data_IF_453120350365
#
_entry.id   IF_453120350365
#
_cell.length_a   1.000
_cell.length_b   1.000
_cell.length_c   1.000
_cell.angle_alpha   90.00
_cell.angle_beta   90.00
_cell.angle_gamma   90.00
#
_symmetry.space_group_name_H-M   'P 1'
#
loop_
_entity.id
_entity.type
_entity.pdbx_description
1 polymer ?
#
# COMPACT_ATOMS: atom_id res chain seq x y z
N UNK A 1 20.88 -21.92 -13.78
CA UNK A 1 19.98 -22.75 -12.87
C UNK A 1 18.81 -22.42 -13.82
N UNK A 2 18.56 -22.00 -14.87
CA UNK A 2 17.37 -21.62 -15.65
C UNK A 2 16.72 -22.73 -16.39
N UNK A 3 17.52 -23.90 -16.47
CA UNK A 3 16.88 -24.58 -17.83
C UNK A 3 16.10 -25.79 -17.29
N UNK A 4 15.67 -25.90 -16.16
CA UNK A 4 15.31 -27.48 -14.89
C UNK A 4 13.91 -26.83 -15.19
N UNK A 5 13.01 -25.60 -15.02
CA UNK A 5 11.56 -25.16 -14.77
C UNK A 5 10.67 -25.69 -15.77
N UNK A 6 10.88 -25.98 -16.83
CA UNK A 6 9.54 -26.82 -17.41
C UNK A 6 9.16 -28.16 -17.28
N UNK A 7 10.25 -28.68 -16.35
CA UNK A 7 9.75 -30.06 -15.80
C UNK A 7 9.12 -30.08 -14.65
N UNK A 8 8.91 -28.98 -14.07
CA UNK A 8 7.92 -29.04 -12.40
C UNK A 8 7.01 -28.66 -12.66
N UNK A 9 6.46 -28.20 -13.63
CA UNK A 9 4.97 -27.81 -13.58
C UNK A 9 4.58 -28.27 -15.42
N UNK A 10 3.74 -29.38 -15.88
CA UNK A 10 3.25 -29.82 -17.02
C UNK A 10 2.35 -29.06 -17.88
N UNK A 11 1.23 -28.36 -16.82
CA UNK A 11 0.56 -27.22 -17.15
C UNK A 11 -0.13 -26.17 -16.28
N UNK A 12 0.79 -25.26 -16.53
CA UNK A 12 0.31 -23.59 -16.19
C UNK A 12 -1.17 -23.78 -16.39
N UNK A 13 -2.13 -23.55 -15.48
CA UNK A 13 -3.39 -23.36 -15.84
C UNK A 13 -3.30 -22.01 -16.69
N UNK A 14 -4.50 -21.49 -17.34
CA UNK A 14 -4.65 -20.18 -18.36
C UNK A 14 -4.31 -19.18 -16.52
N UNK A 15 -4.28 -17.51 -17.69
CA UNK A 15 -3.64 -16.50 -16.77
C UNK A 15 -5.27 -16.86 -14.93
N UNK A 16 -3.86 -16.85 -13.97
CA UNK A 16 -4.95 -16.85 -12.67
C UNK A 16 -6.09 -16.49 -12.58
N UNK A 17 -6.56 -17.53 -11.79
CA UNK A 17 -8.12 -17.03 -11.24
C UNK A 17 -8.24 -15.96 -10.19
N UNK A 18 -6.97 -15.59 -9.65
CA UNK A 18 -6.39 -14.69 -9.21
C UNK A 18 -5.57 -14.08 -9.27
N UNK A 19 -5.77 -12.12 -9.75
CA UNK A 19 -4.79 -11.71 -10.70
C UNK A 19 -3.88 -11.41 -9.35
N UNK A 20 -4.74 -10.80 -8.57
CA UNK A 20 -3.34 -10.43 -7.47
C UNK A 20 -2.58 -11.32 -7.00
N UNK A 21 -2.32 -12.61 -6.95
CA UNK A 21 -1.32 -13.31 -7.06
C UNK A 21 -0.40 -13.97 -8.18
N UNK A 22 -1.17 -13.44 -9.09
CA UNK A 22 -0.30 -12.80 -10.73
C UNK A 22 1.03 -12.27 -10.77
N UNK A 23 0.08 -10.94 -9.85
CA UNK A 23 0.68 -9.70 -10.04
C UNK A 23 2.04 -9.77 -8.61
N UNK A 24 2.29 -10.94 -7.60
CA UNK A 24 2.94 -11.10 -6.35
C UNK A 24 3.52 -11.80 -7.09
N UNK A 25 3.51 -12.75 -8.19
CA UNK A 25 4.41 -13.79 -8.75
C UNK A 25 5.37 -13.05 -9.58
N UNK A 26 4.66 -11.92 -10.50
CA UNK A 26 5.10 -10.92 -11.55
C UNK A 26 6.18 -10.18 -10.88
N UNK A 27 6.39 -9.29 -9.50
CA UNK A 27 7.19 -8.73 -8.91
C UNK A 27 8.37 -9.68 -8.37
N UNK A 28 7.74 -10.93 -7.89
CA UNK A 28 8.65 -12.06 -7.29
C UNK A 28 9.80 -12.08 -8.13
N UNK A 29 9.85 -12.74 -9.73
CA UNK A 29 10.33 -13.02 -10.42
C UNK A 29 11.18 -11.55 -10.96
N UNK A 30 10.88 -10.37 -11.07
CA UNK A 30 11.34 -9.51 -11.45
C UNK A 30 12.33 -8.57 -10.50
N UNK A 31 12.05 -9.02 -8.73
CA UNK A 31 12.97 -8.97 -8.08
C UNK A 31 14.47 -9.64 -8.11
N UNK A 32 13.96 -11.12 -8.49
CA UNK A 32 15.54 -12.05 -8.49
C UNK A 32 16.01 -12.00 -9.85
N UNK A 33 15.74 -11.21 -10.50
CA UNK A 33 15.97 -10.60 -12.29
C UNK A 33 17.14 -9.44 -11.89
N UNK A 34 16.34 -8.68 -10.28
CA UNK A 34 17.13 -7.45 -10.61
C UNK A 34 18.06 -7.63 -9.42
N UNK A 35 17.90 -8.32 -8.39
CA UNK A 35 19.08 -9.08 -7.36
C UNK A 35 20.30 -9.66 -8.53
N UNK A 36 19.83 -10.47 -9.26
CA UNK A 36 20.96 -11.31 -10.38
C UNK A 36 21.79 -9.99 -10.99
N UNK A 37 21.29 -8.79 -11.79
CA UNK A 37 21.87 -7.74 -12.01
C UNK A 37 22.36 -7.03 -11.07
N UNK A 38 22.23 -6.26 -10.22
CA UNK A 38 22.71 -5.22 -9.63
C UNK A 38 22.67 -5.53 -8.41
N UNK A 39 22.53 -6.34 -7.41
CA UNK A 39 22.62 -6.80 -6.07
C UNK A 39 24.50 -6.22 -5.60
N UNK A 40 25.17 -7.53 -6.73
CA UNK A 40 26.84 -7.27 -6.18
C UNK A 40 26.93 -5.55 -6.52
N UNK A 41 26.90 -4.61 -7.07
CA UNK A 41 26.94 -3.37 -7.13
C UNK A 41 26.47 -2.29 -6.50
N UNK A 42 25.37 -2.41 -5.84
CA UNK A 42 24.58 -2.18 -4.87
C UNK A 42 24.47 -2.51 -3.54
N UNK A 43 25.57 -2.26 -2.91
CA UNK A 43 25.89 -2.33 -1.66
C UNK A 43 24.70 -1.09 -0.47
N UNK A 44 23.60 -0.73 -1.35
CA UNK A 44 23.15 0.41 -1.28
C UNK A 44 21.94 -0.03 0.32
N UNK A 45 22.46 0.52 1.38
CA UNK A 45 21.43 0.34 2.90
C UNK A 45 19.98 -0.09 2.56
N UNK A 46 19.78 -1.32 3.28
CA UNK A 46 18.70 -2.07 3.69
C UNK A 46 18.12 -0.73 4.75
N UNK A 47 16.97 -0.34 3.71
CA UNK A 47 16.02 -0.12 4.64
C UNK A 47 16.19 1.14 6.01
N UNK A 48 15.44 2.92 5.63
CA UNK A 48 15.42 3.26 6.77
C UNK A 48 14.13 3.03 7.36
N UNK A 49 13.38 1.96 7.01
CA UNK A 49 12.98 1.56 8.43
C UNK A 49 13.43 -0.13 8.31
N UNK A 50 13.50 -0.66 9.29
CA UNK A 50 14.41 -1.79 9.64
C UNK A 50 13.57 -3.30 9.91
N UNK A 51 11.74 -3.23 9.81
CA UNK A 51 10.89 -3.84 9.74
C UNK A 51 10.37 -4.37 8.55
N UNK A 52 10.65 -4.16 7.71
CA UNK A 52 10.27 -3.80 6.17
C UNK A 52 10.84 -4.70 5.29
N UNK A 53 10.53 -5.54 4.58
CA UNK A 53 10.66 -6.27 3.15
C UNK A 53 9.99 -5.54 1.96
N UNK A 54 10.44 -4.64 0.95
CA UNK A 54 9.87 -4.56 0.00
C UNK A 54 10.29 -5.27 -1.07
N UNK A 55 9.31 -5.29 -1.81
CA UNK A 55 8.86 -6.02 -3.11
C UNK A 55 10.28 -5.58 -4.35
N UNK A 56 10.63 -4.39 -4.18
CA UNK A 56 10.96 -4.10 -5.20
C UNK A 56 12.03 -2.30 -4.86
N UNK A 57 13.32 -2.67 -4.83
CA UNK A 57 13.75 -1.33 -4.59
C UNK A 57 13.63 -0.26 -4.79
N UNK A 58 14.03 1.09 -4.28
CA UNK A 58 14.02 2.24 -4.54
C UNK A 58 14.47 2.77 -6.23
N UNK A 59 14.34 3.40 -6.41
CA UNK A 59 15.55 4.30 -7.85
C UNK A 59 16.53 4.93 -6.93
N UNK A 60 17.76 4.86 -7.86
CA UNK A 60 18.34 5.62 -7.16
C UNK A 60 18.12 7.01 -7.02
N UNK A 61 18.92 7.58 -5.87
CA UNK A 61 18.57 9.21 -5.60
C UNK A 61 18.30 10.04 -6.89
N UNK A 62 17.87 11.13 -6.47
CA UNK A 62 17.95 12.39 -7.65
C UNK A 62 17.40 12.06 -9.29
N UNK A 63 17.17 10.52 -9.77
CA UNK A 63 16.94 9.90 -10.46
C UNK A 63 15.92 10.41 -11.23
N UNK A 64 14.66 10.86 -10.70
CA UNK A 64 13.62 11.27 -11.09
C UNK A 64 12.94 12.10 -10.04
N UNK A 65 12.16 13.26 -10.64
CA UNK A 65 11.15 13.92 -10.08
C UNK A 65 10.12 13.18 -9.50
N UNK A 66 9.37 14.19 -7.92
CA UNK A 66 7.96 13.90 -7.18
C UNK A 66 7.26 13.69 -8.75
N UNK A 67 6.76 14.68 -9.52
CA UNK A 67 6.07 14.15 -10.36
C UNK A 67 6.38 13.48 -11.37
N UNK A 68 7.71 12.95 -11.87
CA UNK A 68 7.76 11.89 -12.80
C UNK A 68 7.81 10.71 -12.27
N UNK A 69 8.00 10.54 -10.72
CA UNK A 69 7.53 9.05 -10.12
C UNK A 69 6.00 8.36 -9.91
N UNK A 70 5.34 9.86 -10.10
CA UNK A 70 3.73 10.07 -9.63
C UNK A 70 3.35 9.39 -11.15
N UNK A 71 3.86 10.11 -12.04
CA UNK A 71 3.64 9.87 -13.58
C UNK A 71 3.95 8.37 -14.06
N UNK A 72 4.92 7.31 -13.36
CA UNK A 72 5.37 5.91 -13.13
C UNK A 72 4.70 5.26 -12.88
N UNK A 73 3.91 5.37 -11.83
CA UNK A 73 3.05 4.91 -10.70
C UNK A 73 1.54 4.52 -11.53
N UNK A 74 1.43 5.75 -12.04
CA UNK A 74 -0.04 5.98 -12.57
C UNK A 74 -0.29 5.57 -14.13
N UNK A 75 0.49 4.92 -14.37
CA UNK A 75 1.21 4.65 -16.19
C UNK A 75 0.09 3.45 -15.69
N UNK A 76 -0.21 2.91 -16.90
CA UNK A 76 -1.06 1.72 -17.29
C UNK A 76 -0.34 0.55 -16.99
N UNK A 77 -0.48 -0.65 -16.37
CA UNK A 77 0.41 -2.01 -16.44
C UNK A 77 0.17 -2.79 -18.03
N UNK A 78 1.50 -2.56 -18.87
CA UNK A 78 1.86 -3.46 -19.71
C UNK A 78 2.18 -5.05 -19.45
N UNK A 79 1.39 -6.07 -19.39
CA UNK A 79 1.52 -7.20 -19.30
C UNK A 79 2.81 -7.95 -20.41
N UNK A 80 3.83 -8.09 -18.92
CA UNK A 80 4.97 -8.17 -20.27
C UNK A 80 4.91 -9.25 -20.53
N UNK A 81 4.69 -9.87 -21.87
CA UNK A 81 4.72 -11.33 -22.28
C UNK A 81 6.07 -11.77 -21.97
N UNK A 82 6.43 -13.17 -22.04
CA UNK A 82 7.33 -13.84 -21.81
C UNK A 82 8.49 -12.66 -22.66
N UNK A 83 9.45 -12.50 -21.93
CA UNK A 83 10.60 -11.69 -23.00
C UNK A 83 11.62 -12.45 -22.69
N UNK A 84 12.15 -12.83 -24.27
CA UNK A 84 13.81 -13.81 -24.40
C UNK A 84 14.43 -12.17 -23.65
N UNK A 85 15.09 -12.92 -22.38
CA UNK A 85 15.92 -12.53 -21.63
C UNK A 85 17.16 -11.59 -22.48
N UNK A 86 16.30 -10.12 -22.42
CA UNK A 86 18.13 -8.94 -22.80
C UNK A 86 17.36 -7.90 -22.71
N UNK A 87 17.86 -7.11 -21.65
CA UNK A 87 17.69 -5.36 -21.74
C UNK A 87 16.26 -4.75 -20.99
N UNK A 88 16.36 -3.92 -20.20
CA UNK A 88 15.32 -2.77 -19.86
C UNK A 88 15.64 -2.07 -21.17
N UNK A 89 14.40 -2.31 -22.35
CA UNK A 89 14.04 -0.87 -23.22
C UNK A 89 13.80 -0.02 -22.07
N UNK A 90 13.71 1.21 -22.53
CA UNK A 90 12.52 2.04 -22.01
C UNK A 90 11.37 2.08 -22.53
N UNK A 91 10.34 1.76 -22.06
CA UNK A 91 9.01 0.91 -21.92
C UNK A 91 7.97 2.77 -23.33
N UNK A 92 7.54 2.39 -23.99
CA UNK A 92 7.31 3.87 -24.62
C UNK A 92 6.46 4.42 -24.04
N UNK A 93 6.35 5.92 -24.25
CA UNK A 93 5.70 6.20 -23.04
C UNK A 93 4.25 6.13 -22.90
N UNK A 94 3.44 5.66 -21.75
CA UNK A 94 2.29 5.41 -21.39
C UNK A 94 2.31 4.02 -20.42
N UNK A 95 3.30 3.21 -20.85
CA UNK A 95 3.17 1.90 -19.96
C UNK A 95 4.54 2.19 -19.26
N UNK A 96 4.41 1.14 -18.28
CA UNK A 96 5.40 1.12 -17.66
C UNK A 96 5.08 -0.27 -16.36
N UNK A 97 6.33 -1.56 -16.08
CA UNK A 97 5.71 -2.75 -16.01
C UNK A 97 5.48 -2.64 -14.19
N UNK A 98 4.98 -3.16 -13.50
CA UNK A 98 4.47 -3.33 -12.08
C UNK A 98 5.59 -3.01 -11.39
N UNK A 99 6.82 -3.82 -11.26
CA UNK A 99 8.01 -3.53 -10.40
C UNK A 99 8.44 -2.24 -10.91
N UNK A 100 8.50 -1.33 -11.66
CA UNK A 100 9.21 0.12 -12.11
C UNK A 100 8.06 0.48 -11.11
N UNK A 101 6.88 0.68 -11.20
CA UNK A 101 5.92 1.23 -10.42
C UNK A 101 5.98 1.47 -9.19
N UNK A 102 5.84 -0.09 -8.70
CA UNK A 102 6.63 -0.49 -7.83
C UNK A 102 7.97 0.57 -6.94
N UNK A 103 8.87 0.11 -7.71
CA UNK A 103 10.21 0.99 -7.36
C UNK A 103 9.95 2.67 -7.49
N UNK A 104 8.92 2.92 -7.78
CA UNK A 104 7.99 4.80 -7.87
C UNK A 104 7.89 5.09 -6.62
N UNK A 105 7.05 4.12 -5.88
CA UNK A 105 6.55 3.78 -5.00
C UNK A 105 7.73 4.05 -3.87
N UNK A 106 8.41 3.06 -3.56
CA UNK A 106 8.84 3.07 -2.52
C UNK A 106 9.85 4.27 -2.68
N UNK A 107 10.46 4.75 -3.74
CA UNK A 107 11.07 5.90 -3.87
C UNK A 107 10.34 7.14 -3.23
N UNK A 108 8.90 7.47 -3.46
CA UNK A 108 8.04 8.40 -2.90
C UNK A 108 7.94 7.91 -1.62
N UNK A 109 8.15 7.14 -1.19
CA UNK A 109 8.01 6.66 0.66
C UNK A 109 9.24 7.44 1.15
N UNK A 110 10.51 6.48 0.47
CA UNK A 110 11.70 7.23 1.04
C UNK A 110 11.89 8.60 0.99
N UNK A 111 10.81 9.85 0.01
CA UNK A 111 11.10 11.01 0.18
C UNK A 111 10.17 11.48 1.58
N UNK A 112 8.68 11.00 1.75
CA UNK A 112 7.66 11.25 2.56
C UNK A 112 8.87 10.94 3.92
N UNK A 113 9.51 10.42 4.12
CA UNK A 113 10.09 9.74 5.24
C UNK A 113 11.88 10.53 5.45
N UNK A 114 12.11 11.45 4.62
CA UNK A 114 13.89 12.01 4.50
C UNK A 114 13.86 13.29 5.28
N UNK A 115 13.99 12.86 6.71
CA UNK A 115 14.38 13.84 7.60
C UNK A 115 14.86 14.61 7.04
N UNK A 116 15.91 14.72 5.83
CA UNK A 116 16.37 16.14 5.59
C UNK A 116 15.86 17.01 4.17
N UNK A 117 14.62 16.60 4.52
CA UNK A 117 13.57 17.60 3.40
C UNK A 117 12.78 17.84 4.30
N UNK A 118 12.03 19.30 3.72
CA UNK A 118 11.05 20.21 4.68
C UNK A 118 9.51 19.59 4.63
N UNK A 119 9.12 19.65 5.86
CA UNK A 119 7.82 19.23 5.86
C UNK A 119 6.72 19.75 4.89
N UNK A 120 6.79 20.90 4.23
CA UNK A 120 5.80 20.66 2.64
C UNK A 120 6.39 19.46 1.87
N UNK A 121 7.86 19.65 1.46
CA UNK A 121 8.29 18.39 0.34
C UNK A 121 8.00 17.12 0.88
N UNK A 122 7.43 16.38 2.08
CA UNK A 122 7.24 15.32 2.57
C UNK A 122 6.19 14.79 2.40
N UNK A 123 5.19 16.41 3.02
CA UNK A 123 3.70 16.14 2.66
C UNK A 123 3.08 15.58 1.03
N UNK A 124 3.96 16.93 0.01
CA UNK A 124 3.92 16.78 -1.01
C UNK A 124 4.06 15.58 -1.81
N UNK A 125 4.99 14.90 -1.50
CA UNK A 125 5.73 13.52 -1.42
C UNK A 125 4.07 12.57 -1.33
N UNK A 126 4.02 12.46 0.29
CA UNK A 126 2.61 11.81 0.49
C UNK A 126 1.42 11.88 0.25
N UNK A 127 1.03 13.41 -0.60
CA UNK A 127 -0.24 13.66 -1.12
C UNK A 127 -0.16 12.48 -2.40
N UNK A 128 0.88 12.91 -3.44
CA UNK A 128 1.24 12.02 -4.70
C UNK A 128 1.04 10.49 -4.02
N UNK A 129 1.27 9.89 -2.98
CA UNK A 129 1.50 8.75 -3.05
C UNK A 129 -0.27 8.55 -2.72
N UNK A 130 -0.92 9.77 -1.91
CA UNK A 130 -2.36 9.15 -1.61
C UNK A 130 -3.29 9.43 -2.62
N UNK A 131 -2.88 10.40 -4.20
CA UNK A 131 -3.62 10.07 -5.16
C UNK A 131 -3.52 9.23 -5.97
N UNK A 132 -2.33 7.78 -5.98
CA UNK A 132 -2.03 6.47 -6.16
C UNK A 132 -2.86 5.77 -5.90
N UNK A 133 -3.63 5.93 -4.84
CA UNK A 133 -4.64 5.07 -4.50
C UNK A 133 -5.69 4.72 -5.55
N UNK A 134 -5.67 5.66 -6.48
CA UNK A 134 -6.19 5.68 -7.67
C UNK A 134 -5.92 4.60 -9.10
N UNK A 135 -4.41 4.10 -8.70
CA UNK A 135 -3.68 4.28 -9.33
C UNK A 135 -4.12 2.89 -10.35
N UNK A 136 -4.32 2.43 -11.92
CA UNK A 136 -5.07 1.44 -12.81
C UNK A 136 -4.02 0.46 -12.68
N UNK A 137 -5.16 -0.76 -13.01
CA UNK A 137 -4.12 -2.10 -13.58
C UNK A 137 -3.95 -3.57 -12.13
N UNK A 138 -4.34 -2.32 -11.27
CA UNK A 138 -3.96 -3.27 -9.92
C UNK A 138 -3.93 -2.97 -8.57
N UNK A 139 -4.57 -3.99 -8.18
CA UNK A 139 -5.17 -3.83 -6.52
C UNK A 139 -4.41 -4.30 -5.96
N UNK A 140 -3.48 -5.18 -5.97
CA UNK A 140 -2.11 -5.12 -5.16
C UNK A 140 -1.18 -4.19 -4.81
N UNK A 141 -0.75 -3.16 -6.05
CA UNK A 141 -0.09 -1.94 -6.20
C UNK A 141 -0.96 -1.19 -5.51
N UNK A 142 -2.47 -0.90 -5.47
CA UNK A 142 -2.93 0.03 -5.01
C UNK A 142 -3.34 -0.25 -2.99
N UNK A 143 -3.23 -1.31 -2.82
CA UNK A 143 -2.97 -2.25 -1.43
C UNK A 143 -2.19 -1.90 -0.84
N UNK A 144 -0.61 -1.77 -1.42
CA UNK A 144 0.95 -1.14 -1.30
C UNK A 144 1.01 0.37 -1.02
N UNK A 145 0.07 0.91 -1.73
CA UNK A 145 0.16 1.98 -1.89
C UNK A 145 -0.18 2.70 -0.30
N UNK A 146 -1.56 2.09 -0.22
CA UNK A 146 -2.69 2.07 1.07
C UNK A 146 -1.66 1.78 2.49
N UNK A 147 -0.79 0.38 2.42
CA UNK A 147 0.45 0.21 3.50
C UNK A 147 1.39 0.83 3.38
N UNK A 148 1.76 1.58 2.41
CA UNK A 148 3.02 2.81 2.57
C UNK A 148 2.22 4.05 2.90
N UNK A 149 0.96 4.61 2.87
CA UNK A 149 0.24 5.67 3.51
C UNK A 149 -0.18 5.44 5.16
N UNK A 150 -0.10 3.94 5.62
CA UNK A 150 0.30 3.24 7.19
C UNK A 150 1.66 3.97 7.50
N UNK A 151 2.95 3.22 6.91
CA UNK A 151 3.86 3.76 7.10
C UNK A 151 4.02 5.41 7.76
N UNK A 152 3.60 6.10 6.80
CA UNK A 152 3.71 7.28 7.06
C UNK A 152 3.15 8.14 8.11
N UNK A 153 1.81 7.36 8.67
CA UNK A 153 0.73 8.10 9.25
C UNK A 153 0.72 9.20 9.20
N UNK A 154 0.64 10.22 7.76
CA UNK A 154 0.79 11.57 8.08
C UNK A 154 -0.70 12.22 7.66
N UNK A 155 -1.59 13.15 8.55
CA UNK A 155 -2.73 13.59 8.48
C UNK A 155 -2.94 14.09 7.98
N UNK A 156 -2.37 14.10 6.30
CA UNK A 156 -2.68 14.89 4.96
C UNK A 156 -3.22 13.79 4.26
N UNK A 157 -2.89 12.61 4.64
CA UNK A 157 -3.85 11.67 3.63
C UNK A 157 -4.91 10.69 3.59
N UNK A 158 -5.27 11.26 5.13
CA UNK A 158 -6.85 10.68 5.88
C UNK A 158 -7.82 10.88 4.43
N UNK A 159 -7.48 11.57 3.73
CA UNK A 159 -9.37 11.71 2.96
C UNK A 159 -8.68 10.97 1.88
N UNK A 160 -7.93 10.19 1.53
CA UNK A 160 -7.82 9.47 0.05
C UNK A 160 -8.11 8.11 0.63
N UNK A 161 -7.34 7.82 2.40
CA UNK A 161 -8.43 6.27 2.99
C UNK A 161 -9.48 6.28 2.93
N UNK A 162 -10.05 7.71 3.78
CA UNK A 162 -11.59 7.16 3.72
C UNK A 162 -12.08 7.61 2.71
N UNK A 163 -11.65 7.79 1.33
CA UNK A 163 -12.07 7.72 -0.07
C UNK A 163 -12.55 6.51 -0.48
N UNK A 164 -11.07 6.01 -0.35
CA UNK A 164 -11.20 4.39 -0.38
C UNK A 164 -11.31 2.97 0.10
N UNK A 165 -11.65 3.49 1.70
CA UNK A 165 -12.88 2.60 2.25
C UNK A 165 -13.87 2.82 1.63
N UNK A 166 -15.10 3.93 2.01
CA UNK A 166 -16.22 4.37 1.26
C UNK A 166 -16.44 4.30 0.17
N UNK A 167 -15.56 3.65 -0.94
CA UNK A 167 -15.78 3.39 -2.37
C UNK A 167 -16.65 1.85 -2.50
N UNK A 168 -16.54 1.28 -1.51
CA UNK A 168 -17.55 -0.16 -0.99
C UNK A 168 -17.09 -0.98 -2.56
N UNK A 169 -17.55 -2.41 -2.44
CA UNK A 169 -17.21 -3.85 -2.55
C UNK A 169 -17.76 -2.99 -4.39
N UNK A 170 -16.62 -3.57 -5.61
CA UNK A 170 -16.77 -3.43 -6.63
C UNK A 170 -18.48 -4.28 -7.21
N UNK A 171 -19.09 -3.24 -7.68
CA UNK A 171 -19.98 -3.68 -8.15
C UNK A 171 -20.63 -4.35 -9.60
N UNK A 172 -21.10 -5.81 -9.19
CA UNK A 172 -20.82 -6.77 -10.92
C UNK A 172 -21.73 -5.88 -11.62
N UNK A 173 -20.91 -5.92 -13.35
CA UNK A 173 -21.36 -5.53 -14.05
C UNK A 173 -22.63 -6.31 -13.93
N UNK A 174 -24.39 -6.00 -13.80
CA UNK A 174 -25.47 -6.01 -14.39
C UNK A 174 -25.51 -6.83 -15.19
N UNK A 175 -25.68 -8.72 -15.61
CA UNK A 175 -25.52 -9.53 -16.51
C UNK A 175 -26.66 -8.83 -16.89
N UNK A 176 -27.69 -8.26 -18.42
CA UNK A 176 -28.44 -8.64 -19.02
C UNK A 176 -29.34 -9.81 -19.28
N UNK A 177 -29.96 -9.92 -18.08
CA UNK A 177 -31.05 -11.27 -18.12
C UNK A 177 -32.25 -10.47 -18.64
N UNK A 178 -32.99 -11.23 -19.97
CA UNK A 178 -33.89 -11.28 -19.93
C UNK A 178 -34.79 -10.28 -20.92
N UNK A 179 -34.79 -10.58 -22.46
CA UNK A 179 -35.94 -10.63 -23.70
C UNK A 179 -36.62 -8.69 -23.69
N UNK A 180 -36.01 -8.68 -24.97
CA UNK A 180 -37.27 -7.97 -25.28
C UNK A 180 -37.22 -7.80 -26.50
N UNK A 181 -37.59 -7.97 -27.91
CA UNK A 181 -38.08 -8.03 -29.22
C UNK A 181 -38.13 -6.36 -29.56
N UNK A 182 -37.24 -6.25 -30.62
CA UNK A 182 -37.76 -4.72 -31.18
C UNK A 182 -36.60 -4.37 -32.32
N UNK A 183 -37.19 -4.37 -33.52
CA UNK A 183 -36.02 -3.73 -35.15
C UNK A 183 -36.31 -2.55 -34.31
N UNK A 184 -34.72 -1.49 -34.63
CA UNK A 184 -34.45 -0.50 -35.58
C UNK A 184 -32.91 0.09 -34.94
N UNK A 185 -31.94 -0.31 -36.23
CA UNK A 185 -30.70 0.37 -36.25
C UNK A 185 -30.60 1.86 -35.65
N UNK A 186 -29.66 2.49 -34.82
CA UNK A 186 -28.97 3.26 -35.81
C UNK A 186 -27.30 2.91 -35.51
N UNK A 187 -26.27 3.58 -35.95
CA UNK A 187 -25.22 3.28 -35.38
C UNK A 187 -24.70 4.52 -34.91
N UNK A 188 -24.04 4.04 -33.69
CA UNK A 188 -23.44 4.84 -32.71
C UNK A 188 -22.23 4.51 -31.86
N UNK A 189 -21.13 4.82 -32.32
CA UNK A 189 -19.69 3.99 -31.86
C UNK A 189 -20.30 4.53 -29.99
N UNK A 190 -20.54 2.71 -29.48
CA UNK A 190 -20.32 3.18 -27.80
C UNK A 190 -18.98 2.78 -27.68
N UNK A 191 -18.38 3.65 -27.52
CA UNK A 191 -16.84 3.68 -26.58
C UNK A 191 -18.26 3.49 -25.13
N UNK A 192 -17.80 1.80 -24.63
CA UNK A 192 -17.80 0.87 -23.67
C UNK A 192 -17.37 2.50 -22.08
N UNK A 193 -18.14 2.90 -20.97
CA UNK A 193 -19.17 1.59 -20.27
C UNK A 193 -18.18 0.80 -19.28
N UNK A 194 -17.83 1.00 -18.13
CA UNK A 194 -18.45 1.62 -17.21
C UNK A 194 -17.77 2.37 -16.17
N UNK A 195 -17.77 3.27 -15.56
CA UNK A 195 -17.26 3.14 -14.13
C UNK A 195 -17.83 2.77 -12.98
N UNK A 196 -16.78 1.46 -12.76
CA UNK A 196 -16.39 0.80 -12.08
C UNK A 196 -16.11 1.82 -10.68
N UNK A 197 -17.48 1.92 -10.25
CA UNK A 197 -17.52 2.47 -8.24
C UNK A 197 -17.15 1.60 -7.77
N UNK A 198 -15.84 0.73 -7.44
CA UNK A 198 -16.22 0.32 -5.64
C UNK A 198 -14.70 0.14 -5.76
N UNK A 199 -13.91 -0.31 -4.59
CA UNK A 199 -12.45 -1.07 -4.60
C UNK A 199 -12.61 -2.36 -4.03
N UNK A 200 -11.62 -3.09 -4.42
CA UNK A 200 -11.01 -4.44 -3.75
C UNK A 200 -11.05 -4.56 -2.25
N UNK A 201 -12.05 -5.47 -1.76
CA UNK A 201 -11.60 -5.67 0.02
C UNK A 201 -10.36 -5.87 0.79
N UNK A 202 -9.20 -6.19 -0.50
CA UNK A 202 -7.41 -6.56 -0.28
C UNK A 202 -7.29 -4.89 0.09
N UNK A 203 -7.64 -3.64 -1.08
CA UNK A 203 -6.85 -2.70 -0.58
C UNK A 203 -7.55 -1.71 0.52
N UNK A 204 -9.01 -1.69 0.58
CA UNK A 204 -9.98 -1.55 1.70
C UNK A 204 -9.81 -1.58 3.13
N UNK A 205 -9.35 -2.79 3.22
CA UNK A 205 -8.60 -3.69 4.50
C UNK A 205 -7.64 -2.59 4.62
N UNK A 206 -6.42 -2.68 4.13
CA UNK A 206 -5.48 -1.82 4.19
C UNK A 206 -5.33 -0.82 4.16
N UNK A 207 -6.57 -0.07 3.67
CA UNK A 207 -6.62 1.69 3.74
C UNK A 207 -7.49 2.04 4.98
N UNK A 208 -8.15 0.75 6.04
CA UNK A 208 -8.76 1.10 7.31
C UNK A 208 -7.50 0.68 8.15
N UNK A 209 -6.36 0.20 8.06
CA UNK A 209 -5.44 -0.61 8.67
C UNK A 209 -4.40 1.11 8.57
N UNK A 210 -3.82 1.56 7.60
CA UNK A 210 -3.62 3.02 7.03
C UNK A 210 -4.22 3.92 8.06
N UNK A 211 -5.43 4.05 7.66
CA UNK A 211 -6.39 5.33 8.80
C UNK A 211 -6.46 5.14 10.41
N UNK A 212 -5.94 3.63 10.78
CA UNK A 212 -5.84 3.38 12.05
C UNK A 212 -4.81 4.09 12.60
N UNK A 213 -3.70 4.05 11.65
CA UNK A 213 -2.20 4.39 12.17
C UNK A 213 -2.65 6.18 12.21
N UNK A 214 -3.17 6.75 11.51
CA UNK A 214 -3.28 8.17 10.87
C UNK A 214 -3.82 8.40 12.18
N UNK A 215 -5.17 8.08 12.18
CA UNK A 215 -6.27 8.56 13.40
C UNK A 215 -5.27 8.32 14.94
N UNK A 216 -4.70 7.88 15.20
CA UNK A 216 -3.22 7.81 16.17
C UNK A 216 -2.97 8.87 16.54
N UNK A 217 -1.84 9.01 15.57
CA UNK A 217 -0.97 10.67 15.30
C UNK A 217 -2.50 11.62 15.69
N UNK A 218 -3.08 12.00 14.21
CA UNK A 218 -4.01 12.95 14.52
C UNK A 218 -4.49 13.39 15.99
N UNK A 219 -4.88 12.08 16.82
CA UNK A 219 -5.07 12.26 18.16
C UNK A 219 -3.76 12.52 19.33
N UNK A 220 -2.49 12.83 18.68
CA UNK A 220 -1.46 12.85 20.11
C UNK A 220 -1.83 14.63 20.26
N UNK A 221 -2.34 15.40 19.37
CA UNK A 221 -2.69 16.66 19.53
C UNK A 221 -4.18 17.18 19.03
N UNK A 222 -4.71 17.11 20.65
CA UNK A 222 -6.05 17.52 20.35
C UNK A 222 -6.49 18.79 20.39
N UNK A 223 -5.12 20.05 20.37
CA UNK A 223 -5.16 21.34 20.05
C UNK A 223 -5.12 22.11 19.00
N UNK A 224 -5.31 20.97 18.03
CA UNK A 224 -4.95 21.09 16.64
C UNK A 224 -6.58 21.19 15.89
N UNK A 225 -7.58 22.25 15.58
CA UNK A 225 -8.60 21.95 14.99
C UNK A 225 -8.39 21.55 13.96
N UNK A 226 -7.55 21.62 12.61
CA UNK A 226 -7.65 20.93 11.56
C UNK A 226 -6.97 18.84 11.86
N UNK A 227 -6.29 18.98 13.02
CA UNK A 227 -6.22 17.67 13.73
C UNK A 227 -7.48 17.04 14.22
N UNK A 228 -7.66 17.75 14.57
CA UNK A 228 -8.84 17.22 15.78
C UNK A 228 -10.28 16.93 14.46
N UNK A 229 -10.14 18.09 13.39
CA UNK A 229 -11.28 17.28 11.85
C UNK A 229 -10.97 16.38 11.46
N UNK A 230 -9.49 15.81 10.85
CA UNK A 230 -9.01 14.73 10.59
C UNK A 230 -9.49 13.52 11.63
N UNK A 231 -9.29 13.64 13.03
CA UNK A 231 -9.21 12.66 13.62
C UNK A 231 -10.96 12.45 13.63
N UNK A 232 -11.87 13.29 13.68
CA UNK A 232 -13.53 13.15 13.79
C UNK A 232 -14.34 12.24 12.47
N UNK A 233 -13.68 12.83 11.56
CA UNK A 233 -13.48 12.11 10.31
C UNK A 233 -12.81 10.90 9.59
N UNK A 234 -11.95 10.50 10.18
CA UNK A 234 -11.28 9.05 10.17
C UNK A 234 -11.95 8.16 11.28
N UNK A 235 -12.09 9.16 12.40
CA UNK A 235 -13.19 7.70 13.53
C UNK A 235 -14.04 7.60 12.76
N UNK A 236 -15.57 8.31 12.22
CA UNK A 236 -16.61 8.33 11.87
C UNK A 236 -16.78 7.82 10.38
N UNK A 237 -15.88 7.41 9.86
CA UNK A 237 -15.33 6.46 8.59
C UNK A 237 -14.78 5.02 9.48
N UNK A 238 -14.16 4.92 10.21
CA UNK A 238 -13.71 3.56 10.26
C UNK A 238 -15.01 2.88 11.66
N UNK A 239 -15.47 4.04 12.25
CA UNK A 239 -16.93 3.29 12.95
C UNK A 239 -18.06 2.98 11.92
N UNK A 240 -18.35 3.92 10.61
CA UNK A 240 -19.17 3.38 9.44
C UNK A 240 -18.58 1.73 9.17
N UNK A 241 -17.33 1.43 9.13
CA UNK A 241 -16.65 0.20 8.18
C UNK A 241 -16.60 -1.27 9.24
N UNK A 242 -17.57 -0.83 10.68
CA UNK A 242 -17.91 -1.79 11.16
C UNK A 242 -19.30 -2.57 10.69
N UNK A 243 -19.38 -1.75 9.44
CA UNK A 243 -20.93 -2.67 9.34
C UNK A 243 -20.53 -3.21 7.60
N UNK A 244 -19.50 -2.87 7.53
CA UNK A 244 -19.09 -2.98 5.69
C UNK A 244 -19.26 -4.71 4.91
N UNK A 245 -20.16 -4.82 4.12
CA UNK A 245 -20.65 -6.15 3.45
C UNK A 245 -19.08 -7.43 4.19
N UNK A 246 -17.85 -7.11 3.71
CA UNK A 246 -16.86 -7.86 4.06
C UNK A 246 -16.23 -8.28 5.38
N UNK A 247 -15.97 -9.14 5.45
CA UNK A 247 -15.44 -9.75 7.01
C UNK A 247 -14.11 -8.81 6.98
N UNK A 248 -12.99 -9.12 6.69
CA UNK A 248 -11.32 -8.67 6.49
C UNK A 248 -11.75 -7.13 6.82
N UNK A 249 -12.62 -6.87 6.02
CA UNK A 249 -12.82 -4.79 6.08
C UNK A 249 -12.98 -4.67 7.47
N UNK A 250 -14.18 -5.57 7.77
CA UNK A 250 -14.76 -5.12 9.55
C UNK A 250 -13.90 -5.42 10.30
N UNK A 251 -12.96 -6.00 10.38
CA UNK A 251 -12.21 -6.83 11.03
C UNK A 251 -11.07 -5.67 11.11
N UNK A 252 -10.46 -5.48 10.50
CA UNK A 252 -9.70 -3.82 10.36
C UNK A 252 -9.99 -2.83 10.63
N UNK A 253 -11.43 -2.29 10.66
CA UNK A 253 -11.84 -1.48 11.11
C UNK A 253 -11.77 -1.73 12.61
N UNK A 254 -12.41 -2.56 13.55
CA UNK A 254 -12.26 -2.73 14.58
C UNK A 254 -10.63 -2.82 15.11
N UNK A 255 -9.72 -3.46 14.37
CA UNK A 255 -8.22 -3.37 14.65
C UNK A 255 -7.60 -1.84 14.42
N UNK A 256 -8.18 -1.45 13.45
CA UNK A 256 -7.44 0.11 13.35
C UNK A 256 -8.39 1.43 14.59
N UNK A 257 -9.11 0.88 15.43
CA UNK A 257 -9.78 1.46 16.36
C UNK A 257 -9.10 1.40 17.37
N UNK A 258 -8.99 -0.01 17.91
CA UNK A 258 -7.97 -0.45 18.99
C UNK A 258 -6.86 0.67 18.82
N UNK A 259 -5.81 -0.01 17.88
CA UNK A 259 -4.88 0.69 17.79
C UNK A 259 -4.90 2.39 17.63
N UNK A 260 -5.60 3.11 17.07
CA UNK A 260 -5.70 4.75 17.41
C UNK A 260 -5.41 4.80 18.75
N UNK A 261 -6.45 4.03 19.53
CA UNK A 261 -6.89 4.38 20.60
C UNK A 261 -5.32 4.31 21.79
N UNK A 262 -4.66 3.18 21.50
CA UNK A 262 -3.48 2.56 22.14
C UNK A 262 -2.42 3.51 21.69
N UNK A 263 -2.56 4.12 20.76
CA UNK A 263 -1.53 4.92 20.29
C UNK A 263 -2.19 6.07 20.97
N UNK A 264 -3.09 6.82 20.92
CA UNK A 264 -3.62 8.32 21.58
C UNK A 264 -3.71 8.25 23.15
N UNK A 265 -3.59 6.90 23.66
CA UNK A 265 -3.41 6.51 25.16
C UNK A 265 -2.09 7.06 26.06
N UNK A 266 -2.24 7.54 26.69
CA UNK A 266 -1.21 7.71 28.24
C UNK A 266 -0.32 6.68 28.74
N UNK A 267 -0.99 5.35 28.30
CA UNK A 267 -0.59 3.95 28.74
C UNK A 267 0.06 3.43 28.41
N UNK A 268 1.03 4.14 26.93
CA UNK A 268 2.09 3.42 26.46
C UNK A 268 3.25 3.37 26.99
N UNK A 269 3.39 3.70 28.27
CA UNK A 269 4.77 3.46 29.20
C UNK A 269 4.03 2.52 30.35
N UNK A 270 3.01 1.32 30.31
CA UNK A 270 3.41 0.73 31.09
C UNK A 270 3.58 -1.11 30.95
N UNK A 271 4.34 -1.53 29.67
CA UNK A 271 4.84 -3.00 29.60
C UNK A 271 6.09 -3.11 29.89
N UNK A 272 7.23 -2.80 30.53
CA UNK A 272 8.12 -2.24 30.99
C UNK A 272 8.69 -1.89 32.07
N UNK A 273 7.76 -1.30 33.30
CA UNK A 273 8.32 -1.45 34.50
C UNK A 273 8.74 -2.60 35.21
N UNK A 274 9.77 -3.25 35.22
CA UNK A 274 10.31 -4.46 35.66
C UNK A 274 10.73 -3.72 37.43
N UNK A 275 9.87 -4.07 38.60
CA UNK A 275 10.32 -4.38 39.53
C UNK A 275 11.43 -4.23 40.07
N UNK A 276 12.69 -2.99 40.57
CA UNK A 276 13.87 -3.43 40.94
C UNK A 276 13.90 -3.84 41.86
N UNK A 277 14.03 -5.41 41.31
CA UNK A 277 14.38 -6.46 42.93
C UNK A 277 15.32 -5.41 44.19
N UNK A 278 14.83 -4.53 45.34
CA UNK A 278 15.64 -4.27 46.32
C UNK A 278 16.68 -6.21 46.45
N UNK A 279 18.03 -5.29 46.35
CA UNK A 279 18.71 -6.14 47.05
C UNK A 279 18.85 -6.49 48.52
N UNK A 280 17.88 -7.50 49.00
CA UNK A 280 17.95 -7.95 50.76
C UNK A 280 19.09 -8.52 50.89
N UNK A 281 20.34 -8.18 50.42
CA UNK A 281 21.64 -9.15 50.98
C UNK A 281 21.24 -8.80 52.50
N UNK A 282 21.55 -9.96 53.57
CA UNK A 282 21.51 -10.38 54.60
C UNK A 282 22.73 -9.40 55.45
N UNK A 283 22.89 -8.44 56.20
CA UNK A 283 24.96 -8.15 56.81
C UNK A 283 25.01 -9.48 57.32
N UNK A 284 26.62 -9.36 57.13
CA UNK A 284 27.58 -10.48 57.42
C UNK A 284 26.93 -10.77 58.98
N UNK A 285 26.49 -11.68 59.84
CA UNK A 285 26.92 -11.38 60.95
C UNK A 285 28.30 -11.28 61.27
N UNK A 286 29.06 -10.55 62.18
CA UNK A 286 30.47 -10.71 63.08
C UNK A 286 30.56 -12.35 63.50
N UNK A 287 31.68 -12.70 63.37
CA UNK A 287 32.16 -13.75 63.71
C UNK A 287 33.43 -14.00 64.23
N UNK A 288 33.75 -13.62 65.69
CA UNK A 288 35.35 -13.53 65.59
C UNK A 288 36.40 -13.57 65.03
#
# INVERSE_FOLDING_TARGET
>A
MLTLFPRLFPSIPPPSLVPQLADTCELGLARLEWLETEFPTSQASCGDLPDTVDPAPAFPPNLYTPDQLFGILMASAQAVGPSDGAVVRPAPAGHRSLFERYRALFTLRKRALDAHLSEPERTAAADLLGKCLSAPGSSLLRHEVAFVLGQLAMPSTADYLIACIKAGPPTSPKQHSSTENGSTSPSTSRSAGASVTGEHSMVRHEAAEALGAVLGEARLSEADEELAAVSRRAMACLQAGLHDPVQVVRESCVLALDIAEYVASKDQLQYADVPKLKEVLPSKATVN
#
